data_IF_317920781759
#
_entry.id   IF_317920781759
#
_cell.length_a   1.000
_cell.length_b   1.000
_cell.length_c   1.000
_cell.angle_alpha   90.00
_cell.angle_beta   90.00
_cell.angle_gamma   90.00
#
_symmetry.space_group_name_H-M   'P 1'
#
loop_
_entity.id
_entity.type
_entity.pdbx_description
1 polymer ?
#
# COMPACT_ATOMS: atom_id res chain seq x y z
N UNK A 1 24.90 42.18 42.83
CA UNK A 1 24.79 41.10 43.58
C UNK A 1 23.94 40.48 43.25
N UNK A 2 23.40 39.20 42.42
CA UNK A 2 22.31 38.28 41.83
C UNK A 2 22.30 37.03 43.22
N UNK A 3 20.58 37.72 44.14
CA UNK A 3 20.39 37.04 44.67
C UNK A 3 20.20 35.63 44.39
N UNK A 4 20.48 34.62 45.54
CA UNK A 4 20.22 33.33 45.52
C UNK A 4 19.02 33.20 46.49
N UNK A 5 17.99 32.78 45.92
CA UNK A 5 16.77 32.26 46.63
C UNK A 5 16.27 31.01 46.95
N UNK A 6 17.22 29.72 46.02
CA UNK A 6 16.97 28.52 46.89
C UNK A 6 18.19 27.24 45.48
N UNK A 7 18.44 26.60 46.72
CA UNK A 7 19.31 25.38 46.11
C UNK A 7 18.39 24.21 46.28
N UNK A 8 18.24 23.49 44.80
CA UNK A 8 17.81 21.97 44.71
C UNK A 8 18.74 21.20 44.39
N UNK A 9 18.53 19.96 45.05
CA UNK A 9 19.25 18.40 44.71
C UNK A 9 18.83 18.01 43.52
N UNK A 10 19.47 18.47 42.18
CA UNK A 10 19.23 17.43 40.95
C UNK A 10 19.50 16.22 41.21
N UNK A 11 18.51 14.92 41.08
CA UNK A 11 18.79 13.57 41.16
C UNK A 11 19.38 13.14 39.86
N UNK A 12 19.65 13.66 38.64
CA UNK A 12 19.90 13.65 37.71
C UNK A 12 21.22 13.68 37.45
N UNK A 13 22.06 14.44 37.99
CA UNK A 13 22.98 15.11 37.95
C UNK A 13 24.12 14.65 39.48
N UNK A 14 23.18 14.25 40.16
CA UNK A 14 23.78 14.02 41.61
C UNK A 14 24.11 15.48 42.59
N UNK A 15 23.99 16.73 42.09
CA UNK A 15 24.63 17.76 42.61
C UNK A 15 23.72 18.92 43.31
N UNK A 16 24.08 19.65 44.13
CA UNK A 16 22.83 20.88 44.19
C UNK A 16 22.60 21.81 43.56
N UNK A 17 21.78 22.51 42.49
CA UNK A 17 21.90 23.84 41.91
C UNK A 17 21.43 24.78 42.07
N UNK A 18 21.84 25.99 41.90
CA UNK A 18 20.84 27.20 42.29
C UNK A 18 20.69 27.65 41.35
N UNK A 19 18.70 27.91 41.05
CA UNK A 19 17.55 28.40 40.13
C UNK A 19 17.26 30.12 40.85
N UNK A 20 17.32 30.76 39.45
CA UNK A 20 16.64 32.02 39.55
C UNK A 20 15.68 32.35 38.56
N UNK A 21 14.71 32.77 39.00
CA UNK A 21 12.85 33.06 38.23
C UNK A 21 12.90 34.11 37.42
N UNK A 22 12.59 34.96 36.60
CA UNK A 22 12.35 35.95 36.33
C UNK A 22 11.01 35.59 36.06
N UNK A 23 9.86 36.70 36.77
CA UNK A 23 8.71 37.50 36.43
C UNK A 23 7.99 36.59 35.23
N UNK A 24 6.36 36.53 35.91
CA UNK A 24 5.06 36.22 35.52
C UNK A 24 4.99 36.85 34.24
N UNK A 25 4.22 36.19 33.15
CA UNK A 25 3.19 37.24 31.98
C UNK A 25 1.78 36.56 31.62
N UNK A 26 0.67 37.55 32.48
CA UNK A 26 -0.52 37.05 31.93
C UNK A 26 -1.16 36.70 30.56
N UNK A 27 -1.89 35.72 30.21
CA UNK A 27 -2.05 35.46 28.71
C UNK A 27 -4.07 36.17 28.70
N UNK A 28 -4.68 36.85 27.78
CA UNK A 28 -5.52 37.01 27.23
C UNK A 28 -5.82 36.41 26.22
N UNK A 29 -6.57 35.58 25.71
CA UNK A 29 -7.41 34.39 24.59
C UNK A 29 -7.70 35.37 23.49
N UNK A 30 -7.44 35.77 22.64
CA UNK A 30 -8.27 36.24 21.72
C UNK A 30 -8.23 35.27 20.51
N UNK A 31 -9.83 35.45 19.90
CA UNK A 31 -9.98 34.63 18.87
C UNK A 31 -9.10 35.41 17.44
N UNK A 32 -8.81 34.91 16.30
CA UNK A 32 -8.36 35.64 15.33
C UNK A 32 -9.11 35.40 14.15
N UNK A 33 -9.93 36.45 14.22
CA UNK A 33 -10.98 36.73 13.09
C UNK A 33 -10.37 37.94 12.65
N UNK A 34 -9.02 38.25 11.69
CA UNK A 34 -8.72 39.02 11.38
C UNK A 34 -9.31 39.09 10.06
N UNK A 35 -10.71 40.25 9.79
CA UNK A 35 -11.34 40.43 8.78
C UNK A 35 -10.36 41.29 7.81
N UNK A 36 -9.67 40.39 6.84
CA UNK A 36 -9.51 41.41 5.57
C UNK A 36 -9.55 43.10 5.21
N UNK A 37 -11.22 43.00 5.78
CA UNK A 37 -11.17 44.88 6.42
C UNK A 37 -10.66 45.83 6.63
N UNK A 38 -9.95 45.03 8.03
CA UNK A 38 -9.15 46.08 8.85
C UNK A 38 -7.69 46.75 8.18
N UNK A 39 -6.98 45.72 7.17
CA UNK A 39 -5.94 45.78 6.25
C UNK A 39 -6.44 46.98 5.30
N UNK A 40 -7.36 47.12 4.73
CA UNK A 40 -7.96 48.10 3.88
C UNK A 40 -8.36 50.00 4.15
N UNK A 41 -8.68 49.26 5.61
CA UNK A 41 -9.34 50.73 6.25
C UNK A 41 -7.45 51.46 7.32
N UNK A 42 -6.69 50.77 6.99
CA UNK A 42 -5.37 50.95 7.50
C UNK A 42 -4.51 52.13 6.42
N UNK A 43 -5.06 51.25 5.42
CA UNK A 43 -4.05 51.73 3.86
C UNK A 43 -4.42 53.15 3.53
N UNK A 44 -5.89 53.17 3.84
CA UNK A 44 -6.64 54.73 3.49
C UNK A 44 -6.82 55.67 4.37
N UNK A 45 -6.55 55.55 5.80
CA UNK A 45 -6.10 56.63 7.33
C UNK A 45 -5.04 57.11 7.07
N UNK A 46 -3.94 56.34 6.71
CA UNK A 46 -2.49 57.33 6.39
C UNK A 46 -2.22 58.26 5.04
N UNK A 47 -3.39 57.69 4.47
CA UNK A 47 -3.82 59.34 3.13
C UNK A 47 -4.64 60.51 4.07
N UNK A 48 -5.08 60.25 4.90
CA UNK A 48 -6.52 61.25 5.50
C UNK A 48 -6.24 61.38 7.31
N UNK A 49 -5.46 62.26 7.76
CA UNK A 49 -5.39 62.60 9.21
C UNK A 49 -4.25 63.26 10.12
N UNK A 50 -3.36 64.10 9.95
CA UNK A 50 -3.04 64.09 11.07
C UNK A 50 -3.02 66.19 10.76
N UNK A 51 -4.43 66.76 11.39
CA UNK A 51 -4.43 68.05 11.48
C UNK A 51 -3.82 67.62 13.09
N UNK A 52 -2.45 68.08 13.15
CA UNK A 52 -2.16 69.08 14.57
C UNK A 52 -0.94 69.92 14.08
N UNK A 53 -1.54 71.22 14.96
CA UNK A 53 -0.25 72.15 14.10
C UNK A 53 1.30 72.22 14.44
N UNK A 54 2.14 71.29 14.21
CA UNK A 54 3.42 71.33 14.04
C UNK A 54 4.04 71.37 12.85
N UNK A 55 4.65 72.38 11.98
CA UNK A 55 5.07 71.82 10.83
C UNK A 55 6.68 71.10 10.76
N UNK A 56 6.52 69.76 10.27
CA UNK A 56 7.15 69.53 9.40
C UNK A 56 6.50 68.84 8.27
N UNK A 57 5.92 68.87 7.27
CA UNK A 57 5.46 67.38 6.63
C UNK A 57 7.05 66.63 6.47
N UNK A 58 6.53 65.48 6.52
CA UNK A 58 7.23 64.32 6.83
C UNK A 58 8.66 64.44 5.79
N UNK A 59 10.00 64.53 6.57
CA UNK A 59 10.80 64.86 5.29
C UNK A 59 11.14 63.37 4.73
N UNK A 60 11.82 64.05 3.39
CA UNK A 60 11.55 62.56 2.50
C UNK A 60 12.94 61.38 3.40
N UNK A 61 13.61 61.43 4.20
CA UNK A 61 14.11 60.61 4.84
C UNK A 61 13.23 59.39 6.14
N UNK A 62 12.26 60.35 6.94
CA UNK A 62 11.06 60.12 7.57
C UNK A 62 10.20 58.74 6.92
N UNK A 63 9.54 59.66 5.46
CA UNK A 63 8.98 58.88 4.73
C UNK A 63 9.81 57.08 4.33
N UNK A 64 11.03 57.40 4.13
CA UNK A 64 11.78 56.64 3.82
C UNK A 64 12.11 55.38 5.02
N UNK A 65 11.81 55.71 6.10
CA UNK A 65 12.32 55.14 7.32
C UNK A 65 11.05 54.18 7.72
N UNK A 66 9.40 54.80 7.42
CA UNK A 66 8.76 54.05 7.35
C UNK A 66 8.42 52.91 6.35
N UNK A 67 9.44 53.39 4.93
CA UNK A 67 9.03 52.58 3.65
C UNK A 67 9.98 51.18 4.48
N UNK A 68 11.29 51.34 4.79
CA UNK A 68 12.01 49.86 5.56
C UNK A 68 11.36 49.23 6.30
N UNK A 69 10.85 49.91 7.47
CA UNK A 69 10.32 49.79 8.61
C UNK A 69 9.02 48.44 8.20
N UNK A 70 8.19 48.78 7.17
CA UNK A 70 7.03 48.92 6.75
C UNK A 70 7.33 47.15 5.74
N UNK A 71 8.51 47.54 5.29
CA UNK A 71 8.89 46.16 3.74
C UNK A 71 9.49 45.61 5.22
N UNK A 72 10.18 45.52 6.33
CA UNK A 72 11.18 45.20 7.03
C UNK A 72 9.89 43.86 7.61
N UNK A 73 8.66 44.59 7.89
CA UNK A 73 7.29 43.43 8.67
C UNK A 73 6.79 43.31 7.58
N UNK A 74 6.81 43.37 6.84
CA UNK A 74 6.17 42.46 5.07
C UNK A 74 7.03 41.38 4.74
N UNK A 75 8.08 41.63 4.93
CA UNK A 75 9.43 40.49 4.62
C UNK A 75 9.09 39.16 5.85
N UNK A 76 9.18 39.68 7.16
CA UNK A 76 9.15 39.41 8.22
C UNK A 76 7.85 38.09 8.24
N UNK A 77 6.42 38.99 7.84
CA UNK A 77 5.04 37.95 7.35
C UNK A 77 5.23 37.19 6.20
N UNK A 78 6.23 37.52 5.16
CA UNK A 78 6.20 36.74 4.39
C UNK A 78 7.08 35.41 4.67
N UNK A 79 8.22 35.61 5.54
CA UNK A 79 8.97 34.50 6.35
C UNK A 79 8.30 33.29 7.24
N UNK A 80 7.36 34.29 7.71
CA UNK A 80 6.28 33.29 8.57
C UNK A 80 5.07 32.82 7.69
N UNK A 81 4.76 33.33 6.95
CA UNK A 81 3.79 32.49 6.00
C UNK A 81 4.79 31.31 4.80
N UNK A 82 6.01 31.92 4.71
CA UNK A 82 7.12 30.71 3.99
C UNK A 82 7.36 30.01 4.90
N UNK A 83 6.53 28.47 5.80
CA UNK A 83 6.76 28.00 5.63
C UNK A 83 8.45 27.02 4.67
N UNK A 84 9.52 27.14 4.83
CA UNK A 84 9.96 26.85 3.36
C UNK A 84 10.17 25.66 3.49
N UNK A 85 9.44 24.56 4.38
CA UNK A 85 9.37 23.28 3.79
C UNK A 85 8.07 22.51 3.26
N UNK A 86 7.36 23.72 2.94
CA UNK A 86 5.73 23.32 2.48
C UNK A 86 5.66 24.42 1.15
N UNK A 87 6.34 24.13 -0.28
CA UNK A 87 5.80 24.57 -1.10
C UNK A 87 4.80 24.16 -1.57
N UNK A 88 3.68 25.17 -1.62
CA UNK A 88 2.07 24.30 -2.07
C UNK A 88 2.07 24.90 -3.60
N UNK A 89 2.95 25.88 -4.46
CA UNK A 89 2.60 25.92 -5.59
C UNK A 89 1.47 25.97 -6.64
N UNK A 90 0.21 26.14 -6.41
CA UNK A 90 -1.17 25.81 -6.52
C UNK A 90 -1.44 26.09 -7.87
N UNK A 91 -0.89 26.16 -9.14
CA UNK A 91 -0.51 26.61 -10.46
C UNK A 91 -2.05 25.49 -11.11
N UNK A 92 -3.29 26.15 -10.93
CA UNK A 92 -4.59 25.29 -11.37
C UNK A 92 -4.84 24.55 -10.30
N UNK A 93 -4.75 24.33 -9.04
CA UNK A 93 -5.16 23.65 -8.06
C UNK A 93 -6.76 23.87 -7.66
N UNK A 94 -7.55 22.68 -7.18
CA UNK A 94 -9.36 23.61 -7.10
C UNK A 94 -9.80 21.87 -5.71
N UNK A 95 -10.23 22.86 -4.95
CA UNK A 95 -10.92 22.10 -3.91
C UNK A 95 -12.08 22.13 -3.91
N UNK A 96 -12.97 21.43 -3.34
CA UNK A 96 -14.54 21.50 -2.95
C UNK A 96 -14.36 22.67 -1.67
N UNK A 97 -15.61 23.46 -1.49
CA UNK A 97 -15.61 24.39 -0.28
C UNK A 97 -16.25 23.11 0.72
N UNK A 98 -16.32 22.11 1.02
CA UNK A 98 -16.82 21.31 2.39
C UNK A 98 -15.57 20.90 2.50
N UNK A 99 -14.42 20.78 3.41
CA UNK A 99 -13.37 20.25 3.89
C UNK A 99 -12.64 19.76 2.59
N UNK A 100 -12.39 19.66 1.43
CA UNK A 100 -11.07 19.61 0.64
C UNK A 100 -9.95 19.55 0.43
N UNK A 101 -8.88 18.69 0.32
CA UNK A 101 -7.58 19.45 0.62
C UNK A 101 -6.80 19.28 -0.96
N UNK A 102 -6.29 20.53 -1.08
CA UNK A 102 -5.02 20.82 -2.62
C UNK A 102 -3.99 21.26 -2.66
N UNK A 103 -2.95 20.60 -3.08
CA UNK A 103 -1.82 21.11 -2.91
C UNK A 103 -1.45 20.09 -3.99
N UNK A 104 -0.13 21.42 -4.93
CA UNK A 104 0.65 20.96 -5.53
C UNK A 104 -0.12 21.77 -7.13
N UNK A 105 0.42 21.57 -8.07
CA UNK A 105 0.32 22.44 -9.41
C UNK A 105 -1.18 21.34 -10.06
N UNK A 106 -1.88 21.68 -10.67
CA UNK A 106 -3.00 21.18 -11.32
C UNK A 106 -3.61 19.77 -10.34
N UNK A 107 -3.49 20.21 -9.20
CA UNK A 107 -4.29 19.29 -8.10
C UNK A 107 -5.75 19.47 -8.22
N UNK A 108 -6.40 18.47 -8.25
CA UNK A 108 -8.32 18.36 -8.00
C UNK A 108 -8.34 17.57 -7.41
N UNK A 109 -8.74 18.03 -6.04
CA UNK A 109 -10.25 17.87 -4.89
C UNK A 109 -11.53 18.00 -5.63
N UNK A 110 -12.41 17.30 -6.48
CA UNK A 110 -13.47 17.55 -6.63
C UNK A 110 -14.57 17.53 -6.06
N UNK A 111 -14.60 17.26 -4.75
CA UNK A 111 -15.75 16.86 -4.16
C UNK A 111 -15.65 17.07 -2.36
N UNK A 112 -16.52 16.68 -1.84
CA UNK A 112 -16.69 16.88 -0.20
C UNK A 112 -15.50 16.01 0.23
N UNK A 113 -14.59 16.20 1.86
CA UNK A 113 -13.60 15.99 2.23
C UNK A 113 -12.36 15.20 1.16
N UNK A 114 -12.25 15.37 -0.24
CA UNK A 114 -11.41 14.54 -1.10
C UNK A 114 -9.92 15.52 -0.64
N UNK A 115 -9.09 14.56 -0.59
CA UNK A 115 -7.68 15.23 -0.50
C UNK A 115 -6.66 15.02 -2.26
N UNK A 116 -6.37 15.76 -2.38
CA UNK A 116 -5.40 15.78 -3.77
C UNK A 116 -4.26 16.61 -3.27
N UNK A 117 -2.77 15.64 -3.75
CA UNK A 117 -1.75 15.94 -3.00
C UNK A 117 -0.99 15.71 -3.69
N UNK A 118 -0.22 16.63 -5.04
CA UNK A 118 0.88 16.30 -5.69
C UNK A 118 0.85 17.14 -7.03
N UNK A 119 1.80 16.84 -8.25
CA UNK A 119 1.23 17.43 -9.25
C UNK A 119 0.50 16.76 -9.87
N UNK A 120 -0.31 16.68 -10.83
CA UNK A 120 -1.29 16.24 -11.37
C UNK A 120 -1.77 15.29 -11.00
N UNK A 121 -2.38 15.74 -9.72
CA UNK A 121 -2.68 14.60 -8.73
C UNK A 121 -4.33 14.78 -8.74
N UNK A 122 -5.52 14.13 -8.83
CA UNK A 122 -6.72 13.87 -8.66
C UNK A 122 -7.83 13.13 -8.05
N UNK A 123 -8.53 13.86 -6.81
CA UNK A 123 -9.39 13.21 -6.29
C UNK A 123 -11.02 13.50 -6.55
N UNK A 124 -11.60 12.72 -7.19
CA UNK A 124 -12.68 12.95 -7.96
C UNK A 124 -14.22 12.93 -7.28
N UNK A 125 -14.20 12.37 -6.01
CA UNK A 125 -14.88 11.92 -5.08
C UNK A 125 -15.06 11.94 -3.83
N UNK A 126 -16.31 12.10 -3.03
CA UNK A 126 -16.38 11.61 -1.59
C UNK A 126 -15.61 11.43 -0.86
N UNK A 127 -14.86 11.95 0.30
CA UNK A 127 -13.26 11.12 0.89
C UNK A 127 -12.81 10.21 -0.46
N UNK A 128 -12.66 10.79 -1.24
CA UNK A 128 -11.84 10.07 -2.10
C UNK A 128 -9.77 10.66 -1.68
N UNK A 129 -9.20 10.27 -1.55
CA UNK A 129 -7.90 10.47 -1.36
C UNK A 129 -6.83 9.94 -2.43
N UNK A 130 -5.83 10.96 -3.38
CA UNK A 130 -4.80 11.12 -4.04
C UNK A 130 -3.45 11.76 -3.27
N UNK A 131 -2.24 10.91 -3.64
CA UNK A 131 -1.36 11.45 -2.79
C UNK A 131 -0.23 11.09 -3.71
N UNK A 132 0.35 11.91 -4.33
CA UNK A 132 1.65 11.88 -5.38
C UNK A 132 1.63 12.15 -6.80
N UNK A 133 2.95 12.29 -7.70
CA UNK A 133 2.18 12.67 -9.22
C UNK A 133 1.91 11.87 -9.86
N UNK A 134 0.62 11.94 -10.34
CA UNK A 134 -0.26 11.26 -11.21
C UNK A 134 -1.21 10.49 -10.35
N UNK A 135 -1.13 10.55 -9.27
CA UNK A 135 -2.22 9.73 -8.19
C UNK A 135 -3.50 9.84 -8.98
N UNK A 136 -4.40 8.69 -9.17
CA UNK A 136 -5.82 9.41 -9.12
C UNK A 136 -7.00 8.30 -8.50
N UNK A 137 -7.90 9.04 -7.67
CA UNK A 137 -8.57 8.66 -7.08
C UNK A 137 -10.07 8.55 -7.34
N UNK A 138 -10.42 8.25 -8.15
CA UNK A 138 -11.58 8.48 -9.22
C UNK A 138 -13.67 8.24 -8.20
N UNK A 139 -13.44 7.82 -7.06
CA UNK A 139 -14.36 7.31 -6.75
C UNK A 139 -14.52 7.40 -5.27
N UNK A 140 -15.68 6.96 -4.33
CA UNK A 140 -15.91 7.20 -3.30
C UNK A 140 -15.45 6.66 -2.05
N UNK A 141 -14.96 6.97 -1.42
CA UNK A 141 -13.84 6.65 -0.04
C UNK A 141 -12.46 5.58 -0.90
N UNK A 142 -12.48 6.19 -2.00
CA UNK A 142 -10.61 5.80 -2.37
C UNK A 142 -9.45 6.28 -1.84
N UNK A 143 -8.63 5.51 -1.75
CA UNK A 143 -7.19 6.00 -1.43
C UNK A 143 -6.05 5.31 -2.59
N UNK A 144 -5.22 6.68 -3.59
CA UNK A 144 -4.64 6.64 -3.96
C UNK A 144 -3.10 7.48 -3.47
N UNK A 145 -2.03 6.44 -3.54
CA UNK A 145 -0.83 6.68 -2.70
C UNK A 145 0.13 6.20 -3.83
N UNK A 146 1.29 7.70 -4.28
CA UNK A 146 2.34 7.32 -5.29
C UNK A 146 2.12 7.49 -6.74
N UNK A 147 2.35 6.93 -7.62
CA UNK A 147 1.80 7.10 -9.20
C UNK A 147 0.60 6.06 -9.11
N UNK A 148 -0.38 5.76 -8.60
CA UNK A 148 -1.41 4.77 -8.23
C UNK A 148 -2.60 5.42 -8.85
N UNK A 149 -3.11 4.83 -9.24
CA UNK A 149 -4.88 5.03 -9.76
C UNK A 149 -5.65 3.87 -8.88
N UNK A 150 -6.92 3.89 -8.37
CA UNK A 150 -7.91 3.58 -8.15
C UNK A 150 -8.76 4.26 -7.92
N UNK A 151 -10.04 2.97 -9.15
CA UNK A 151 -11.20 3.82 -9.80
C UNK A 151 -12.57 3.01 -9.43
N UNK A 152 -12.33 2.25 -8.62
CA UNK A 152 -13.59 1.81 -8.20
C UNK A 152 -13.75 2.03 -6.64
N UNK A 153 -15.19 1.88 -5.88
CA UNK A 153 -15.65 2.62 -4.67
C UNK A 153 -14.79 1.59 -3.82
N UNK A 154 -14.55 1.88 -2.69
CA UNK A 154 -13.28 1.34 -1.93
C UNK A 154 -12.39 0.93 -1.84
N UNK A 155 -11.93 1.32 -3.14
CA UNK A 155 -10.36 1.02 -3.83
C UNK A 155 -9.19 1.69 -3.00
N UNK A 156 -8.04 0.65 -2.39
CA UNK A 156 -6.42 1.24 -1.94
C UNK A 156 -5.61 0.91 -3.13
N UNK A 157 -5.52 1.65 -3.90
CA UNK A 157 -3.69 1.64 -4.51
C UNK A 157 -2.56 2.39 -3.65
N UNK A 158 -1.75 1.69 -3.68
CA UNK A 158 -0.51 2.57 -3.27
C UNK A 158 0.93 2.05 -3.53
N UNK A 159 1.76 2.66 -4.01
CA UNK A 159 2.76 2.54 -5.28
C UNK A 159 3.13 3.11 -6.10
N UNK A 160 4.04 2.71 -7.32
CA UNK A 160 4.35 3.15 -8.16
C UNK A 160 3.66 2.20 -9.19
N UNK A 161 3.24 2.93 -10.39
CA UNK A 161 2.39 2.27 -11.85
C UNK A 161 1.29 0.97 -10.88
N UNK A 162 0.86 1.35 -9.81
CA UNK A 162 -0.35 0.43 -9.45
C UNK A 162 -1.50 0.73 -9.60
N UNK A 163 -2.93 -0.05 -9.81
CA UNK A 163 -4.06 -0.03 -10.59
C UNK A 163 -4.91 -0.85 -9.55
N UNK A 164 -5.51 -0.71 -8.84
CA UNK A 164 -7.07 -0.81 -8.43
C UNK A 164 -8.10 -0.62 -8.97
N UNK A 165 -8.41 -1.58 -9.91
CA UNK A 165 -9.70 -1.04 -11.08
C UNK A 165 -10.78 -2.37 -10.80
N UNK A 166 -10.62 -3.12 -9.64
CA UNK A 166 -11.91 -4.26 -9.08
C UNK A 166 -12.90 -3.26 -7.90
N UNK A 167 -13.86 -3.15 -7.60
CA UNK A 167 -14.29 -2.71 -6.60
C UNK A 167 -14.25 -3.36 -4.96
N UNK A 168 -13.78 -2.48 -4.55
CA UNK A 168 -12.99 -3.06 -3.46
C UNK A 168 -11.50 -3.68 -3.28
N UNK A 169 -10.94 -3.49 -4.28
CA UNK A 169 -9.73 -3.84 -4.74
C UNK A 169 -8.63 -3.25 -4.11
N UNK A 170 -7.59 -3.77 -3.55
CA UNK A 170 -6.38 -3.34 -2.84
C UNK A 170 -4.88 -3.95 -3.51
N UNK A 171 -4.17 -2.72 -3.90
CA UNK A 171 -2.82 -2.80 -4.43
C UNK A 171 -1.98 -2.20 -3.70
N UNK A 172 -0.72 -2.91 -3.05
CA UNK A 172 0.18 -2.54 -2.57
C UNK A 172 1.68 -2.45 -3.47
N UNK A 173 2.12 -1.95 -3.82
CA UNK A 173 3.22 -2.29 -4.62
C UNK A 173 3.78 -1.79 -6.34
N UNK A 174 5.05 -1.81 -6.80
CA UNK A 174 5.17 -1.68 -8.00
C UNK A 174 4.35 -2.16 -9.18
N UNK A 175 4.37 -1.50 -9.77
CA UNK A 175 4.04 -1.84 -11.25
C UNK A 175 2.53 -3.28 -11.32
N UNK A 176 1.74 -3.12 -10.34
CA UNK A 176 0.87 -3.87 -9.55
C UNK A 176 -0.61 -3.91 -10.22
N UNK A 177 -1.10 -5.29 -10.30
CA UNK A 177 -2.49 -5.03 -10.63
C UNK A 177 -3.78 -5.50 -10.20
N UNK A 178 -4.72 -5.21 -9.37
CA UNK A 178 -6.28 -5.41 -8.96
C UNK A 178 -7.00 -5.60 -9.32
N UNK A 179 -7.68 -6.39 -10.67
CA UNK A 179 -8.74 -5.85 -11.33
C UNK A 179 -10.33 -6.59 -10.97
N UNK A 180 -9.96 -7.69 -10.04
CA UNK A 180 -11.19 -8.45 -9.76
C UNK A 180 -11.73 -7.60 -8.58
N UNK A 181 -12.98 -7.77 -8.54
CA UNK A 181 -13.86 -7.14 -7.17
C UNK A 181 -13.75 -7.98 -5.62
N UNK A 182 -12.56 -6.99 -4.86
CA UNK A 182 -11.97 -7.46 -3.55
C UNK A 182 -11.12 -8.20 -4.24
N UNK A 183 -10.56 -8.02 -5.27
CA UNK A 183 -8.60 -8.52 -5.18
C UNK A 183 -7.98 -7.69 -4.52
N UNK A 184 -6.84 -8.34 -3.78
CA UNK A 184 -5.79 -8.23 -2.86
C UNK A 184 -4.30 -8.67 -3.55
N UNK A 185 -3.61 -7.30 -3.78
CA UNK A 185 -2.14 -7.40 -4.51
C UNK A 185 -0.94 -6.97 -3.73
N UNK A 186 0.28 -7.70 -3.19
CA UNK A 186 0.76 -6.49 -2.50
C UNK A 186 2.26 -7.63 -3.47
N UNK A 187 2.77 -6.86 -4.12
CA UNK A 187 4.15 -7.27 -4.48
C UNK A 187 4.68 -6.35 -5.78
N UNK A 188 5.68 -6.53 -6.18
CA UNK A 188 6.34 -5.75 -7.90
C UNK A 188 5.87 -7.16 -8.51
N UNK A 189 5.22 -6.23 -10.23
CA UNK A 189 4.42 -6.98 -11.12
C UNK A 189 3.63 -8.42 -10.71
N UNK A 190 3.02 -7.71 -9.97
CA UNK A 190 2.18 -8.78 -9.18
C UNK A 190 0.17 -8.88 -9.88
N UNK A 191 -0.53 -9.44 -10.13
CA UNK A 191 -1.56 -9.36 -10.31
C UNK A 191 -2.79 -10.16 -10.36
N UNK A 192 -3.82 -9.81 -9.49
CA UNK A 192 -4.84 -10.71 -9.55
C UNK A 192 -6.36 -9.97 -10.11
N UNK A 193 -6.85 -11.25 -11.50
CA UNK A 193 -7.52 -10.72 -12.57
C UNK A 193 -8.71 -10.97 -11.56
N UNK A 194 -9.16 -11.76 -11.19
CA UNK A 194 -10.72 -11.52 -11.21
C UNK A 194 -11.29 -11.83 -9.56
N UNK A 195 -12.66 -11.41 -9.03
CA UNK A 195 -13.00 -11.71 -7.91
C UNK A 195 -12.44 -12.31 -6.61
N UNK A 196 -12.44 -11.93 -5.76
CA UNK A 196 -11.54 -12.71 -4.67
C UNK A 196 -10.57 -13.19 -4.32
N UNK A 197 -9.48 -13.06 -5.30
CA UNK A 197 -8.32 -13.60 -5.87
C UNK A 197 -7.28 -12.69 -4.87
N UNK A 198 -6.21 -13.42 -4.87
CA UNK A 198 -5.05 -13.02 -3.97
C UNK A 198 -3.75 -13.30 -4.55
N UNK A 199 -2.93 -12.10 -4.66
CA UNK A 199 -1.48 -12.48 -5.03
C UNK A 199 -0.65 -11.60 -4.34
N UNK A 200 -0.12 -12.22 -3.93
CA UNK A 200 1.46 -11.77 -2.74
C UNK A 200 2.61 -12.54 -3.78
N UNK A 201 3.50 -11.44 -3.95
CA UNK A 201 4.88 -11.42 -3.83
C UNK A 201 5.43 -10.77 -5.54
N UNK A 202 6.95 -10.72 -5.81
CA UNK A 202 6.89 -9.88 -6.43
C UNK A 202 6.92 -11.54 -7.98
N UNK A 203 6.14 -10.86 -9.07
CA UNK A 203 5.63 -11.96 -10.54
C UNK A 203 4.68 -12.37 -9.67
N UNK A 204 3.63 -12.52 -8.54
CA UNK A 204 2.46 -13.40 -8.15
C UNK A 204 1.40 -13.06 -8.91
N UNK A 205 0.73 -14.08 -9.47
CA UNK A 205 -0.49 -14.13 -10.61
C UNK A 205 -1.27 -15.11 -10.25
N UNK A 206 -2.49 -14.28 -9.62
CA UNK A 206 -3.77 -14.52 -9.56
C UNK A 206 -4.76 -14.84 -10.40
N UNK A 207 -5.17 -15.86 -11.29
CA UNK A 207 -5.64 -15.51 -12.69
C UNK A 207 -7.43 -15.58 -12.71
N UNK A 208 -7.56 -16.85 -11.98
CA UNK A 208 -9.07 -16.91 -11.69
C UNK A 208 -9.68 -16.92 -10.69
N UNK A 209 -10.92 -16.28 -10.27
CA UNK A 209 -12.05 -15.91 -9.51
C UNK A 209 -11.67 -17.47 -7.85
N UNK A 210 -11.74 -16.85 -7.11
CA UNK A 210 -11.32 -16.91 -5.62
C UNK A 210 -9.60 -18.35 -5.38
N UNK A 211 -9.01 -17.74 -6.78
CA UNK A 211 -7.29 -18.29 -6.34
C UNK A 211 -6.36 -17.31 -5.79
N UNK A 212 -5.68 -18.30 -5.02
CA UNK A 212 -4.63 -17.24 -4.16
C UNK A 212 -3.15 -17.79 -4.81
N UNK A 213 -2.19 -16.91 -4.61
CA UNK A 213 -0.84 -16.75 -4.97
C UNK A 213 0.08 -16.54 -4.58
N UNK A 214 0.32 -16.97 -3.29
CA UNK A 214 1.60 -16.24 -2.46
C UNK A 214 3.17 -17.05 -2.85
N UNK A 215 3.82 -15.58 -3.05
CA UNK A 215 5.46 -16.25 -3.51
C UNK A 215 6.14 -15.65 -4.84
N UNK A 216 7.39 -15.38 -4.71
CA UNK A 216 8.04 -14.89 -5.92
C UNK A 216 7.87 -16.27 -7.26
N UNK A 217 7.44 -15.37 -8.55
CA UNK A 217 6.88 -15.69 -9.92
C UNK A 217 5.63 -17.30 -9.66
N UNK A 218 5.05 -17.00 -8.69
CA UNK A 218 3.85 -17.49 -8.68
C UNK A 218 2.75 -17.60 -9.21
N UNK A 219 1.99 -19.05 -9.82
CA UNK A 219 0.89 -18.31 -10.37
C UNK A 219 -0.02 -19.97 -10.48
N UNK A 220 -1.33 -18.91 -9.96
CA UNK A 220 -2.21 -19.88 -9.49
C UNK A 220 -3.74 -19.39 -10.83
N UNK A 221 -3.54 -20.16 -11.42
CA UNK A 221 -4.18 -19.91 -13.14
C UNK A 221 -5.81 -20.75 -12.99
N UNK A 222 -6.23 -21.65 -11.97
CA UNK A 222 -7.48 -22.10 -12.09
C UNK A 222 -7.96 -21.55 -11.37
N UNK A 223 -9.80 -21.71 -11.21
CA UNK A 223 -10.66 -21.07 -10.20
C UNK A 223 -10.26 -22.30 -8.69
N UNK A 224 -10.51 -21.02 -7.51
CA UNK A 224 -10.18 -21.60 -5.97
C UNK A 224 -8.57 -22.26 -6.30
N UNK A 225 -7.57 -22.14 -6.85
CA UNK A 225 -6.41 -22.60 -7.20
C UNK A 225 -5.65 -21.50 -5.62
N UNK A 226 -4.44 -22.92 -5.48
CA UNK A 226 -3.74 -22.23 -4.74
C UNK A 226 -2.18 -22.24 -4.48
N UNK A 227 -1.57 -21.46 -4.74
CA UNK A 227 -0.21 -21.17 -4.63
C UNK A 227 0.55 -20.87 -3.83
N UNK A 228 1.50 -21.45 -2.68
CA UNK A 228 2.39 -20.94 -2.15
C UNK A 228 4.08 -21.59 -2.08
N UNK A 229 4.68 -20.69 -2.20
CA UNK A 229 6.60 -21.17 -2.68
C UNK A 229 6.54 -20.39 -3.90
N UNK A 230 8.06 -20.30 -3.86
CA UNK A 230 8.35 -19.62 -4.86
C UNK A 230 8.36 -20.39 -6.24
N UNK A 231 8.37 -19.76 -7.29
CA UNK A 231 7.89 -21.17 -8.83
C UNK A 231 6.68 -21.73 -8.68
N UNK A 232 6.05 -22.18 -7.66
CA UNK A 232 4.78 -22.67 -7.40
C UNK A 232 3.71 -22.23 -8.39
N UNK A 233 3.39 -23.64 -9.03
CA UNK A 233 2.05 -23.36 -9.97
C UNK A 233 1.03 -24.39 -10.04
N UNK A 234 -0.42 -23.86 -9.71
CA UNK A 234 -1.54 -24.37 -9.68
C UNK A 234 -2.12 -23.65 -11.07
N UNK A 235 -2.20 -24.64 -11.88
CA UNK A 235 -2.90 -24.53 -13.46
C UNK A 235 -4.35 -24.53 -13.85
N UNK A 236 -4.76 -25.36 -13.00
CA UNK A 236 -6.14 -25.64 -12.82
C UNK A 236 -6.98 -25.56 -11.89
N UNK A 237 -8.47 -26.16 -11.87
CA UNK A 237 -9.29 -25.37 -11.00
C UNK A 237 -9.20 -26.09 -9.88
N UNK A 238 -9.50 -25.49 -8.93
CA UNK A 238 -9.20 -26.42 -7.56
C UNK A 238 -7.71 -26.90 -7.03
N UNK A 239 -6.58 -26.87 -8.27
CA UNK A 239 -5.43 -27.22 -8.20
C UNK A 239 -4.55 -26.44 -6.51
N UNK A 240 -3.73 -27.46 -6.01
CA UNK A 240 -3.10 -26.96 -4.88
C UNK A 240 -1.64 -27.21 -5.08
N UNK A 241 -0.67 -26.24 -4.86
CA UNK A 241 1.06 -26.39 -5.26
C UNK A 241 1.45 -25.26 -4.35
N UNK A 242 2.19 -26.41 -3.28
CA UNK A 242 2.81 -25.79 -1.51
C UNK A 242 4.04 -25.71 -1.72
N UNK A 243 5.13 -25.33 -1.78
CA UNK A 243 6.07 -25.46 -2.21
C UNK A 243 7.18 -24.52 -3.23
N UNK A 244 8.51 -24.68 -3.18
CA UNK A 244 9.27 -23.96 -3.76
C UNK A 244 9.31 -25.40 -5.40
N UNK A 245 9.11 -24.80 -6.28
CA UNK A 245 8.99 -25.18 -7.92
C UNK A 245 7.60 -26.22 -7.57
N UNK A 246 6.91 -26.34 -6.71
CA UNK A 246 5.39 -27.51 -6.47
C UNK A 246 4.26 -27.33 -7.65
N UNK A 247 4.03 -28.06 -8.51
CA UNK A 247 3.47 -28.30 -9.80
C UNK A 247 2.39 -28.73 -9.66
N UNK A 248 0.76 -28.34 -9.79
CA UNK A 248 -0.11 -28.94 -9.98
C UNK A 248 -0.90 -28.88 -11.48
N UNK A 249 -0.69 -29.19 -12.02
CA UNK A 249 -1.25 -29.14 -13.67
C UNK A 249 -2.40 -29.62 -14.30
N UNK A 250 -3.14 -30.63 -12.82
CA UNK A 250 -4.12 -31.48 -13.14
C UNK A 250 -5.45 -30.32 -12.13
N UNK A 251 -7.00 -30.64 -12.91
CA UNK A 251 -7.97 -30.51 -11.75
C UNK A 251 -7.76 -31.28 -10.68
N UNK A 252 -7.93 -30.66 -9.62
CA UNK A 252 -8.10 -31.18 -8.33
C UNK A 252 -6.90 -31.89 -8.38
N UNK A 253 -5.80 -31.53 -8.54
CA UNK A 253 -4.17 -31.79 -8.07
C UNK A 253 -3.94 -31.24 -6.70
N UNK A 254 -3.15 -31.86 -6.31
CA UNK A 254 -2.62 -31.36 -4.92
C UNK A 254 -0.86 -31.59 -5.39
N UNK A 255 -0.22 -30.80 -5.06
CA UNK A 255 1.77 -31.06 -5.01
C UNK A 255 1.83 -30.45 -3.69
N UNK A 256 2.54 -30.89 -2.85
CA UNK A 256 3.38 -30.34 -1.51
C UNK A 256 4.11 -31.02 -1.35
N UNK A 257 5.73 -30.33 -1.65
CA UNK A 257 6.79 -30.40 -1.24
C UNK A 257 7.40 -29.60 -2.52
N UNK A 258 9.12 -29.14 -2.16
CA UNK A 258 9.81 -28.50 -3.28
C UNK A 258 10.25 -29.55 -4.37
N UNK A 259 9.68 -29.09 -5.54
CA UNK A 259 9.98 -29.65 -7.23
C UNK A 259 8.92 -31.00 -7.49
N UNK A 260 7.83 -30.81 -6.71
CA UNK A 260 6.65 -31.60 -6.62
C UNK A 260 6.05 -31.72 -7.97
N UNK A 261 4.94 -32.88 -8.28
CA UNK A 261 4.36 -32.72 -9.87
C UNK A 261 3.53 -33.12 -10.00
N UNK A 262 1.86 -33.03 -9.91
CA UNK A 262 0.61 -33.61 -9.77
C UNK A 262 0.03 -33.29 -11.24
N UNK A 263 0.71 -34.48 -12.43
CA UNK A 263 0.45 -33.28 -13.65
C UNK A 263 -1.28 -33.98 -14.45
N UNK A 264 -1.85 -34.68 -13.66
CA UNK A 264 -3.28 -35.07 -14.00
C UNK A 264 -4.48 -35.28 -12.90
N UNK A 265 -6.30 -35.39 -13.44
CA UNK A 265 -6.74 -34.75 -13.09
C UNK A 265 -6.68 -35.29 -11.20
N UNK A 266 -7.14 -35.11 -10.21
CA UNK A 266 -6.71 -35.68 -8.83
C UNK A 266 -5.77 -36.15 -8.41
N UNK A 267 -4.40 -36.08 -9.52
CA UNK A 267 -3.37 -36.81 -8.64
C UNK A 267 -2.45 -36.02 -7.66
N UNK A 268 -2.01 -36.90 -6.55
CA UNK A 268 -1.69 -36.05 -5.35
C UNK A 268 0.30 -36.59 -5.41
N UNK A 269 0.83 -35.35 -5.38
CA UNK A 269 2.16 -35.91 -5.06
C UNK A 269 2.87 -34.90 -3.57
N UNK A 270 2.69 -35.34 -3.11
CA UNK A 270 3.26 -34.79 -1.30
C UNK A 270 5.21 -35.85 -1.26
N UNK A 271 5.92 -34.79 -0.99
CA UNK A 271 7.39 -34.78 -0.45
C UNK A 271 8.17 -34.35 -1.63
N UNK A 272 9.42 -34.02 -1.45
CA UNK A 272 10.63 -33.65 -2.15
C UNK A 272 10.84 -34.22 -3.49
N UNK A 273 10.54 -33.73 -4.53
CA UNK A 273 10.53 -34.80 -5.73
C UNK A 273 9.76 -35.80 -5.95
N UNK A 274 8.75 -35.82 -5.23
CA UNK A 274 7.45 -36.76 -5.50
C UNK A 274 6.31 -36.34 -6.89
N UNK A 275 6.08 -37.05 -7.80
CA UNK A 275 5.18 -37.12 -8.58
C UNK A 275 4.30 -38.14 -9.43
N UNK A 276 3.20 -37.53 -9.85
CA UNK A 276 2.19 -38.32 -10.22
C UNK A 276 1.78 -37.73 -11.43
N UNK A 277 2.05 -38.98 -12.38
CA UNK A 277 1.82 -38.75 -13.80
C UNK A 277 0.36 -39.34 -14.30
N UNK A 278 -0.43 -39.93 -13.76
CA UNK A 278 -1.70 -40.62 -14.25
C UNK A 278 -2.80 -40.11 -13.26
N UNK A 279 -4.25 -40.12 -13.65
CA UNK A 279 -5.47 -39.42 -13.26
C UNK A 279 -5.34 -40.13 -11.35
N UNK A 280 -5.81 -39.68 -10.32
CA UNK A 280 -6.25 -40.36 -9.56
C UNK A 280 -5.10 -41.29 -8.65
N UNK A 281 -3.81 -40.61 -9.04
CA UNK A 281 -2.65 -41.27 -8.44
C UNK A 281 -1.99 -40.59 -7.39
N UNK A 282 -1.63 -41.41 -6.63
CA UNK A 282 -1.45 -40.67 -5.20
C UNK A 282 0.26 -41.26 -5.24
N UNK A 283 1.49 -40.35 -4.90
CA UNK A 283 2.44 -40.57 -4.43
C UNK A 283 3.38 -39.39 -3.64
N UNK A 284 3.21 -40.47 -2.54
CA UNK A 284 3.87 -39.72 -1.25
C UNK A 284 5.33 -40.07 -0.63
N UNK A 285 6.25 -39.24 -0.26
CA UNK A 285 7.39 -39.60 0.20
C UNK A 285 8.35 -39.23 -1.23
N UNK A 286 9.81 -38.80 -0.46
CA UNK A 286 10.89 -38.54 -1.07
C UNK A 286 10.91 -39.06 -2.50
N UNK A 287 11.50 -38.63 -3.92
CA UNK A 287 10.97 -39.19 -4.54
C UNK A 287 10.21 -40.21 -5.22
N UNK A 288 9.09 -40.07 -4.53
CA UNK A 288 8.05 -41.01 -5.15
C UNK A 288 7.27 -40.88 -6.22
N UNK A 289 7.23 -41.85 -7.37
CA UNK A 289 6.39 -42.30 -8.22
C UNK A 289 5.04 -42.47 -8.37
N UNK A 290 4.34 -42.55 -8.79
CA UNK A 290 3.16 -42.88 -9.03
C UNK A 290 2.48 -42.39 -11.05
N UNK A 291 2.65 -43.68 -12.07
CA UNK A 291 2.17 -43.63 -13.23
C UNK A 291 1.14 -44.53 -13.56
N UNK A 292 0.94 -45.07 -12.78
CA UNK A 292 -0.89 -45.93 -12.94
C UNK A 292 -1.76 -45.15 -12.55
N UNK A 293 -2.86 -45.33 -13.26
CA UNK A 293 -4.34 -44.60 -13.16
C UNK A 293 -4.84 -45.23 -12.03
N UNK A 294 -5.27 -44.33 -10.39
CA UNK A 294 -5.36 -45.26 -9.74
C UNK A 294 -4.75 -45.18 -8.22
N UNK A 295 -3.33 -45.53 -8.57
CA UNK A 295 -1.75 -45.98 -8.48
C UNK A 295 -1.71 -44.91 -7.06
N UNK A 296 -0.74 -46.07 -6.23
CA UNK A 296 -0.42 -45.66 -4.96
C UNK A 296 0.90 -45.69 -4.83
N UNK A 297 1.80 -45.03 -4.56
CA UNK A 297 2.99 -44.91 -4.27
C UNK A 297 3.52 -44.11 -2.83
N UNK A 298 3.42 -45.10 -1.80
CA UNK A 298 4.02 -44.40 -0.61
C UNK A 298 5.57 -44.73 0.28
N UNK A 299 6.24 -44.15 -0.26
CA UNK A 299 7.51 -44.18 0.75
C UNK A 299 8.80 -43.57 -0.18
N UNK A 300 9.57 -43.27 0.27
CA UNK A 300 11.39 -43.06 -0.02
C UNK A 300 11.47 -43.71 -1.37
N UNK A 301 11.54 -43.58 -2.88
CA UNK A 301 11.43 -43.61 -4.15
C UNK A 301 10.39 -45.26 -3.83
N UNK A 302 9.58 -45.06 -4.04
CA UNK A 302 8.87 -45.59 -4.20
C UNK A 302 8.04 -45.55 -5.35
N UNK A 303 7.72 -46.71 -5.94
CA UNK A 303 6.98 -46.46 -7.61
C UNK A 303 5.63 -47.16 -7.40
N UNK A 304 4.63 -47.13 -8.59
CA UNK A 304 3.56 -47.90 -8.41
C UNK A 304 3.05 -47.38 -10.11
N UNK A 305 3.35 -48.32 -11.06
CA UNK A 305 3.17 -48.11 -12.43
C UNK A 305 1.81 -48.84 -12.82
N UNK A 306 1.53 -49.78 -11.83
CA UNK A 306 0.20 -50.51 -12.63
C UNK A 306 -1.28 -49.62 -12.12
N UNK A 307 -1.99 -49.55 -12.96
CA UNK A 307 -3.53 -49.26 -12.80
C UNK A 307 -3.93 -50.30 -11.53
N UNK A 308 -4.04 -49.13 -10.44
CA UNK A 308 -4.82 -49.54 -9.24
C UNK A 308 -3.37 -50.32 -8.02
N UNK A 309 -2.33 -50.35 -8.86
CA UNK A 309 -1.14 -50.84 -8.11
C UNK A 309 -0.87 -49.83 -6.46
N UNK A 310 -0.27 -50.69 -5.88
CA UNK A 310 0.00 -50.29 -4.43
C UNK A 310 0.89 -50.37 -4.06
N UNK A 311 2.21 -49.61 -4.23
CA UNK A 311 3.33 -49.67 -3.74
C UNK A 311 3.86 -49.07 -2.16
N UNK A 312 4.22 -49.54 -1.13
CA UNK A 312 4.46 -48.80 0.24
C UNK A 312 5.47 -49.80 0.60
N UNK A 313 6.02 -48.65 1.16
CA UNK A 313 8.05 -48.80 1.77
C UNK A 313 8.76 -48.34 0.59
N UNK A 314 9.83 -48.21 1.50
CA UNK A 314 11.15 -47.54 0.85
C UNK A 314 11.54 -48.17 -0.31
N UNK A 315 11.94 -48.12 -1.48
CA UNK A 315 12.35 -48.67 -2.75
C UNK A 315 11.30 -49.49 -3.25
N UNK A 316 10.05 -49.37 -2.65
CA UNK A 316 8.82 -50.35 -3.07
C UNK A 316 8.73 -49.91 -4.55
N UNK A 317 8.11 -51.30 -5.60
CA UNK A 317 8.03 -50.74 -7.19
C UNK A 317 6.92 -52.20 -7.57
N UNK A 318 6.13 -51.59 -8.44
CA UNK A 318 5.02 -52.15 -8.81
C UNK A 318 4.61 -51.61 -10.42
N UNK A 319 5.66 -53.23 -11.21
CA UNK A 319 5.52 -52.83 -12.67
C UNK A 319 4.56 -53.00 -13.68
N UNK A 320 3.72 -54.29 -13.19
CA UNK A 320 2.54 -54.07 -13.64
C UNK A 320 1.32 -54.03 -12.94
N UNK A 321 0.44 -54.15 -14.15
CA UNK A 321 -1.33 -54.20 -13.33
C UNK A 321 -1.25 -55.33 -12.44
N UNK A 322 -0.95 -54.80 -11.08
CA UNK A 322 -1.34 -55.86 -9.60
C UNK A 322 -2.81 -56.01 -10.19
N UNK A 323 -3.61 -57.06 -10.04
CA UNK A 323 -4.37 -57.48 -9.96
C UNK A 323 -4.65 -57.41 -8.40
N UNK A 324 -5.62 -56.38 -7.94
CA UNK A 324 -6.27 -56.17 -6.79
C UNK A 324 -7.07 -56.98 -6.75
N UNK A 325 -5.64 -58.08 -5.27
CA UNK A 325 -6.98 -58.77 -4.64
C UNK A 325 -7.82 -58.41 -3.61
N UNK A 326 -9.21 -58.35 -4.16
CA UNK A 326 -9.96 -57.70 -3.43
C UNK A 326 -9.62 -57.96 -2.11
N UNK A 327 -9.57 -56.74 -0.77
CA UNK A 327 -9.58 -57.03 -0.14
C UNK A 327 -10.89 -56.70 0.91
N UNK A 328 -11.89 -57.95 0.66
CA UNK A 328 -13.42 -58.06 1.42
C UNK A 328 -13.10 -57.17 2.52
#
# INVERSE_FOLDING_TARGET
>A
MNHIYRIIFNRASGVFQVVSELAKGKVKSTKTSVKLTALCMALVSCVVLAGDNTNSSPTNEEIKKQYEELKAKVDMLLKVVNVTTVNINPVNASAASDGGITIGSLANASNKTAIAIGVNTTASNVSAIALGHNATSSNVSTIAIGNASATQKENIAIGNRTFATGQGAMVIGINSTASGNRAIVFGEDSKASEAYTIAIGHNATASKGESISIGYDTKASGKYSVTLGPWANALEDSALALGAQAKASGKYSVAIGRSTSALKEGGIAIGLNSATYAERAIAQGFASISTGDGAIAIGDHAISQGKYGISIGVNSAINNVGTATNII
#
